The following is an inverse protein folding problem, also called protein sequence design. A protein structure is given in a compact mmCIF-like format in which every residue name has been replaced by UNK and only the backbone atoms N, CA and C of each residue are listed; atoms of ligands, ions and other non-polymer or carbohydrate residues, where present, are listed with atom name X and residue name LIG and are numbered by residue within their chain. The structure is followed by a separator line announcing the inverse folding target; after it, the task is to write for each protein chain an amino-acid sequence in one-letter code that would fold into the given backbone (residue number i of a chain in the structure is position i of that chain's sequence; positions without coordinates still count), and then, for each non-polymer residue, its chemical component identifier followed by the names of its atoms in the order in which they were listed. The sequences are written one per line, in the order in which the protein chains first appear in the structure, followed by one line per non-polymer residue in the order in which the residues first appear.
data_IF_489661369437
#
_entry.id   IF_489661369437
#
_cell.length_a   1.000
_cell.length_b   1.000
_cell.length_c   1.000
_cell.angle_alpha   90.00
_cell.angle_beta   90.00
_cell.angle_gamma   90.00
#
_symmetry.space_group_name_H-M   'P 1'
#
loop_
_entity.id
_entity.type
_entity.pdbx_description
1 polymer ?
#
# COMPACT_ATOMS: atom_id res chain seq x y z
N UNK A 1 -7.28 4.88 34.75
CA UNK A 1 -6.88 5.35 34.05
C UNK A 1 -6.18 4.71 33.05
N UNK A 2 -6.08 3.46 32.12
CA UNK A 2 -4.80 2.73 31.47
C UNK A 2 -3.99 3.66 30.40
N UNK A 3 -3.10 4.21 30.73
CA UNK A 3 -2.10 4.67 29.52
C UNK A 3 -2.00 3.53 28.35
N UNK A 4 -3.02 3.71 27.52
CA UNK A 4 -2.68 3.10 26.14
C UNK A 4 -1.21 4.10 25.70
N UNK A 5 -0.06 3.20 25.89
CA UNK A 5 1.02 4.21 24.91
C UNK A 5 0.60 3.56 23.40
N UNK A 6 0.06 4.27 22.46
CA UNK A 6 0.40 4.02 20.95
C UNK A 6 1.79 4.25 20.86
N UNK A 7 1.94 3.56 19.94
CA UNK A 7 4.06 3.04 19.85
C UNK A 7 4.04 3.85 18.84
N UNK A 8 4.58 5.06 19.13
CA UNK A 8 4.64 6.44 17.92
C UNK A 8 5.34 5.89 17.64
N UNK A 9 5.17 5.84 15.92
CA UNK A 9 6.24 5.16 15.37
C UNK A 9 7.17 6.33 14.92
N UNK A 10 8.28 6.72 15.33
CA UNK A 10 9.47 7.86 14.35
C UNK A 10 9.22 7.77 13.34
N UNK A 11 8.80 8.76 12.45
CA UNK A 11 9.00 8.83 11.06
C UNK A 11 10.59 8.88 10.40
N UNK A 12 10.87 8.13 9.50
CA UNK A 12 12.44 7.83 8.94
C UNK A 12 12.69 9.24 8.57
N UNK A 13 12.16 9.79 8.02
CA UNK A 13 12.59 11.17 7.49
C UNK A 13 12.24 12.40 8.03
N UNK A 14 13.24 12.96 9.35
CA UNK A 14 12.51 14.45 10.17
C UNK A 14 12.65 15.37 9.77
N UNK A 15 11.23 15.71 9.29
CA UNK A 15 10.93 17.14 8.58
C UNK A 15 10.72 18.39 9.53
N UNK A 16 11.45 19.51 8.92
CA UNK A 16 11.29 20.80 10.43
C UNK A 16 9.95 20.59 10.96
N UNK A 17 9.04 20.14 9.46
CA UNK A 17 7.16 20.31 10.32
C UNK A 17 6.93 18.87 10.06
N UNK A 18 6.70 18.21 11.01
CA UNK A 18 5.12 17.30 11.53
C UNK A 18 4.50 17.35 10.24
N UNK A 19 4.63 17.27 9.18
CA UNK A 19 3.22 17.98 8.29
C UNK A 19 1.68 17.25 8.62
N UNK A 20 1.28 17.03 9.85
CA UNK A 20 0.10 16.56 10.10
C UNK A 20 -0.12 16.53 11.55
N UNK A 21 -1.16 15.99 12.24
CA UNK A 21 -1.41 16.27 13.70
C UNK A 21 -1.50 14.97 14.59
N UNK A 22 -1.40 14.06 13.32
CA UNK A 22 -2.12 12.48 14.16
C UNK A 22 -0.81 11.52 12.99
N UNK A 23 -0.08 10.81 13.31
CA UNK A 23 0.59 9.45 12.35
C UNK A 23 -0.61 8.51 11.97
N UNK A 24 -0.19 8.30 10.75
CA UNK A 24 -0.89 6.44 10.92
C UNK A 24 -1.06 5.70 11.43
N UNK A 25 -2.75 5.10 11.94
CA UNK A 25 -2.60 3.85 12.42
C UNK A 25 -1.59 2.83 12.42
N UNK A 26 -1.32 1.80 13.26
CA UNK A 26 -0.53 0.70 12.93
C UNK A 26 -1.95 -0.50 12.91
N UNK A 27 -1.63 -1.23 11.53
CA UNK A 27 -2.46 -2.12 11.45
C UNK A 27 -1.67 -3.54 11.43
N UNK A 28 -1.46 -4.13 12.77
CA UNK A 28 -0.75 -5.47 12.85
C UNK A 28 -1.45 -6.59 12.44
N UNK A 29 -2.53 -6.67 12.23
CA UNK A 29 -3.18 -8.21 11.03
C UNK A 29 -3.39 -8.12 9.83
N UNK A 30 -3.09 -8.81 8.94
CA UNK A 30 -3.87 -8.73 7.71
C UNK A 30 -5.25 -8.89 7.26
N UNK A 31 -5.99 -9.45 8.37
CA UNK A 31 -7.09 -9.17 8.15
C UNK A 31 -8.21 -8.49 8.60
N UNK A 32 -7.21 -7.11 9.10
CA UNK A 32 -7.77 -6.10 9.51
C UNK A 32 -7.57 -5.22 8.32
N UNK A 33 -6.55 -4.84 7.53
CA UNK A 33 -6.08 -4.58 6.62
C UNK A 33 -7.22 -5.06 5.51
N UNK A 34 -7.64 -6.51 5.06
CA UNK A 34 -8.08 -7.07 4.22
C UNK A 34 -10.05 -6.14 4.49
N UNK A 35 -9.97 -6.01 5.73
CA UNK A 35 -11.03 -6.09 5.91
C UNK A 35 -11.83 -4.23 5.53
N UNK A 36 -10.86 -3.30 5.94
CA UNK A 36 -10.86 -1.97 5.10
C UNK A 36 -11.00 -1.86 4.06
N UNK A 37 -10.25 -2.67 3.52
CA UNK A 37 -10.24 -2.79 1.67
C UNK A 37 -11.78 -3.33 0.90
N UNK A 38 -12.20 -4.47 1.71
CA UNK A 38 -13.29 -4.91 1.35
C UNK A 38 -14.80 -4.31 1.56
N UNK A 39 -14.47 -3.18 2.95
CA UNK A 39 -15.63 -1.88 2.77
C UNK A 39 -15.63 -0.72 2.26
N UNK A 40 -14.67 -0.82 1.47
CA UNK A 40 -14.37 0.63 0.76
C UNK A 40 -15.58 0.28 -0.45
N UNK A 41 -16.29 1.21 -0.56
CA UNK A 41 -17.42 1.03 -2.09
C UNK A 41 -16.72 1.50 -3.19
N UNK A 42 -15.63 2.17 -3.31
CA UNK A 42 -14.41 2.88 -4.70
C UNK A 42 -12.99 2.59 -4.73
N UNK A 43 -12.71 2.13 -3.93
CA UNK A 43 -11.31 1.77 -3.54
C UNK A 43 -10.18 1.79 -4.97
N UNK A 44 -9.25 2.37 -4.76
CA UNK A 44 -8.50 2.52 -5.60
C UNK A 44 -7.10 1.90 -5.06
N UNK A 45 -5.95 1.22 -6.31
CA UNK A 45 -4.57 0.89 -5.63
C UNK A 45 -3.85 1.29 -6.43
N UNK A 46 -2.83 2.15 -5.51
CA UNK A 46 -1.85 3.13 -6.15
C UNK A 46 -1.07 2.78 -6.31
N UNK A 47 0.07 2.33 -7.04
CA UNK A 47 1.76 1.52 -7.55
C UNK A 47 2.36 2.82 -7.70
N UNK A 48 3.59 3.14 -6.46
CA UNK A 48 4.80 3.59 -6.66
C UNK A 48 5.88 2.81 -7.36
N UNK A 49 7.19 3.59 -7.34
CA UNK A 49 7.81 2.71 -8.58
C UNK A 49 8.75 1.70 -7.64
N UNK A 50 8.63 1.79 -6.41
CA UNK A 50 9.32 0.46 -5.58
C UNK A 50 8.65 -0.89 -5.96
N UNK A 51 7.36 -0.66 -6.31
CA UNK A 51 6.33 -2.05 -6.58
C UNK A 51 7.32 -2.90 -7.67
N UNK A 52 7.88 -1.98 -8.56
CA UNK A 52 8.61 -3.08 -9.36
C UNK A 52 10.02 -3.54 -9.14
N UNK A 53 10.49 -2.65 -8.20
CA UNK A 53 11.66 -3.05 -7.94
C UNK A 53 11.99 -3.96 -6.53
N UNK A 54 11.40 -3.87 -5.92
CA UNK A 54 11.29 -4.46 -4.62
C UNK A 54 11.32 -6.36 -4.46
N UNK A 55 12.18 -6.72 -4.29
CA UNK A 55 11.62 -8.35 -4.17
C UNK A 55 10.99 -8.62 -3.29
N UNK A 56 9.82 -9.68 -2.87
CA UNK A 56 9.21 -9.84 -1.76
C UNK A 56 9.16 -11.68 -1.77
N UNK A 57 10.14 -12.34 -0.87
CA UNK A 57 10.71 -13.60 -1.34
C UNK A 57 11.20 -14.26 -2.38
N UNK A 58 9.98 -15.19 -2.95
CA UNK A 58 10.28 -15.69 -4.43
C UNK A 58 10.23 -14.34 -5.58
N UNK A 59 9.36 -13.17 -5.62
CA UNK A 59 8.40 -12.77 -6.77
C UNK A 59 9.09 -11.43 -6.33
N UNK A 60 8.30 -10.22 -7.17
CA UNK A 60 8.55 -9.02 -6.84
C UNK A 60 7.16 -8.36 -6.53
N UNK A 61 6.89 -7.83 -5.61
CA UNK A 61 5.88 -6.83 -4.74
C UNK A 61 4.13 -6.79 -5.72
N UNK A 62 4.85 -6.25 -7.29
CA UNK A 62 4.10 -5.99 -8.34
C UNK A 62 3.16 -8.09 -8.06
N UNK A 63 3.54 -8.24 -8.23
CA UNK A 63 3.22 -10.00 -8.39
C UNK A 63 2.11 -10.35 -7.59
N UNK A 64 2.30 -9.97 -5.87
CA UNK A 64 1.52 -9.92 -5.15
C UNK A 64 0.48 -8.64 -4.70
N UNK A 65 0.94 -7.70 -5.51
CA UNK A 65 -0.20 -6.22 -5.43
C UNK A 65 -0.80 -6.98 -6.80
N UNK A 66 -0.67 -7.47 -7.52
CA UNK A 66 -1.93 -7.75 -8.59
C UNK A 66 -2.37 -8.55 -8.43
N UNK A 67 -2.15 -9.86 -7.51
CA UNK A 67 -3.22 -10.72 -7.16
C UNK A 67 -4.20 -9.89 -5.99
N UNK A 68 -3.77 -9.14 -5.16
CA UNK A 68 -5.00 -8.52 -4.28
C UNK A 68 -5.75 -7.62 -4.88
N UNK A 69 -5.41 -6.95 -6.22
CA UNK A 69 -5.96 -6.02 -7.19
C UNK A 69 -7.01 -7.51 -7.82
N UNK A 70 -6.85 -8.21 -8.10
CA UNK A 70 -7.63 -9.30 -9.45
C UNK A 70 -8.77 -9.84 -8.31
N UNK A 71 -8.52 -9.97 -6.94
CA UNK A 71 -9.49 -10.56 -5.79
C UNK A 71 -10.94 -9.91 -6.03
N UNK A 72 -10.92 -8.38 -5.61
CA UNK A 72 -11.45 -7.70 -6.10
C UNK A 72 -12.10 -7.11 -6.87
N UNK A 73 -11.38 -7.11 -8.35
CA UNK A 73 -11.17 -5.94 -9.44
C UNK A 73 -11.13 -4.51 -8.74
N UNK A 74 -9.75 -4.56 -8.07
CA UNK A 74 -10.05 -3.06 -7.46
C UNK A 74 -9.01 -2.48 -8.88
N UNK A 75 -9.41 -1.22 -9.20
CA UNK A 75 -8.79 -0.40 -10.04
C UNK A 75 -7.40 0.06 -10.08
N UNK A 76 -6.29 -0.27 -10.49
CA UNK A 76 -4.80 0.09 -10.46
C UNK A 76 -4.60 1.56 -11.10
N UNK A 77 -3.73 2.43 -10.27
CA UNK A 77 -3.26 3.56 -10.59
C UNK A 77 -2.06 3.41 -10.61
N UNK A 78 -1.04 3.38 -11.77
CA UNK A 78 0.12 3.67 -11.72
C UNK A 78 1.17 4.60 -11.99
N UNK A 79 1.89 5.17 -10.83
CA UNK A 79 2.25 5.94 -11.40
C UNK A 79 3.83 6.54 -12.26
N UNK A 80 4.32 7.09 -12.43
CA UNK A 80 5.69 7.16 -12.91
C UNK A 80 5.86 6.38 -14.19
N UNK A 81 6.99 5.63 -13.94
CA UNK A 81 7.42 4.41 -15.04
C UNK A 81 6.39 3.29 -14.85
N UNK A 82 5.97 3.09 -13.60
CA UNK A 82 5.56 1.77 -13.57
C UNK A 82 4.13 1.44 -14.33
N UNK A 83 3.84 2.26 -15.61
CA UNK A 83 2.86 2.18 -16.33
C UNK A 83 3.40 1.32 -17.03
N UNK A 84 4.64 1.12 -17.97
CA UNK A 84 5.00 0.17 -18.84
C UNK A 84 5.24 -0.97 -18.27
N UNK A 85 5.38 -1.40 -17.52
CA UNK A 85 6.14 -2.21 -16.24
C UNK A 85 4.55 -3.09 -16.48
N UNK A 86 3.40 -2.61 -16.04
CA UNK A 86 2.27 -3.40 -16.30
C UNK A 86 1.33 -3.73 -17.26
N UNK A 87 1.82 -2.56 -18.23
CA UNK A 87 1.29 -3.01 -19.42
C UNK A 87 2.01 -4.29 -20.12
N UNK A 88 3.51 -4.55 -20.04
CA UNK A 88 4.18 -5.89 -20.14
C UNK A 88 3.66 -7.42 -19.21
N UNK A 89 3.03 -6.79 -18.64
CA UNK A 89 2.00 -7.77 -17.56
C UNK A 89 0.52 -8.01 -18.14
N UNK A 90 0.23 -7.23 -18.91
CA UNK A 90 -0.96 -7.50 -19.38
C UNK A 90 -1.92 -6.69 -18.75
N UNK A 91 -1.79 -5.64 -17.72
CA UNK A 91 -2.42 -5.19 -17.35
C UNK A 91 -3.12 -3.57 -17.19
N UNK A 92 -4.50 -3.60 -17.48
CA UNK A 92 -4.19 -1.50 -17.99
C UNK A 92 -4.57 -1.20 -16.53
N UNK A 93 -3.67 -0.44 -16.93
CA UNK A 93 -3.41 0.41 -15.69
C UNK A 93 -3.86 1.91 -15.43
#
# INVERSE_FOLDING_TARGET
MSMASELMTMPYYMVNVLTGTKAAKVIALPSEAAAIIDKAKNPLYIFGPEVIATPVCDRLLVDYALGVAKTRDIPVCATAHVKKKLLELGVQP
#
